data_IF_183162498747
#
_entry.id   IF_183162498747
#
_cell.length_a   1.000
_cell.length_b   1.000
_cell.length_c   1.000
_cell.angle_alpha   90.00
_cell.angle_beta   90.00
_cell.angle_gamma   90.00
#
_symmetry.space_group_name_H-M   'P 1'
#
loop_
_entity.id
_entity.type
_entity.pdbx_description
1 polymer ?
#
# COMPACT_ATOMS: atom_id res chain seq x y z
N UNK A 1 -0.28 1.03 20.16
CA UNK A 1 -0.75 0.66 19.05
C UNK A 1 -0.68 -0.81 19.14
N UNK A 2 -1.81 -1.54 18.94
CA UNK A 2 -1.22 -2.86 18.27
C UNK A 2 -0.95 -3.14 17.12
N UNK A 3 0.11 -3.50 16.62
CA UNK A 3 0.76 -3.47 15.55
C UNK A 3 0.31 -5.11 14.66
N UNK A 4 -0.02 -6.09 15.57
CA UNK A 4 0.05 -6.96 14.56
C UNK A 4 -1.46 -7.09 14.26
N UNK A 5 -2.20 -6.46 15.07
CA UNK A 5 -3.75 -6.14 14.89
C UNK A 5 -4.28 -5.51 13.70
N UNK A 6 -3.53 -4.55 13.85
CA UNK A 6 -3.59 -3.51 12.56
C UNK A 6 -3.14 -4.14 10.68
N UNK A 7 -1.55 -4.33 11.31
CA UNK A 7 -1.11 -5.00 9.94
C UNK A 7 -2.39 -6.13 9.62
N UNK A 8 -3.27 -6.79 10.37
CA UNK A 8 -3.96 -8.45 9.78
C UNK A 8 -5.34 -7.51 9.16
N UNK A 9 -5.83 -6.37 10.12
CA UNK A 9 -6.89 -5.37 9.74
C UNK A 9 -6.67 -4.66 7.83
N UNK A 10 -5.35 -4.20 8.06
CA UNK A 10 -5.24 -3.56 6.78
C UNK A 10 -4.58 -4.59 5.94
N UNK A 11 -4.17 -5.78 5.67
CA UNK A 11 -4.07 -6.85 5.07
C UNK A 11 -5.20 -7.46 4.01
N UNK A 12 -6.37 -7.51 5.17
CA UNK A 12 -7.67 -8.08 5.33
C UNK A 12 -8.30 -7.10 3.85
N UNK A 13 -8.55 -5.86 4.48
CA UNK A 13 -9.17 -4.61 3.63
C UNK A 13 -8.18 -4.26 2.25
N UNK A 14 -7.03 -4.77 1.98
CA UNK A 14 -6.02 -4.43 1.13
C UNK A 14 -6.46 -5.08 -0.28
N UNK A 15 -7.00 -6.29 0.37
CA UNK A 15 -7.45 -7.96 -0.37
C UNK A 15 -8.77 -8.26 -0.87
N UNK A 16 -9.58 -6.87 -0.75
CA UNK A 16 -11.01 -7.02 -0.64
C UNK A 16 -11.31 -7.73 -2.44
N UNK A 17 -11.84 -8.68 -2.65
CA UNK A 17 -12.11 -8.99 -4.41
C UNK A 17 -12.61 -7.97 -5.10
N UNK A 18 -13.64 -6.99 -4.30
CA UNK A 18 -14.13 -5.84 -5.37
C UNK A 18 -13.14 -5.29 -5.97
N UNK A 19 -11.89 -4.99 -4.74
CA UNK A 19 -10.54 -4.15 -5.92
C UNK A 19 -10.41 -4.79 -7.13
N UNK A 20 -9.96 -5.82 -6.93
CA UNK A 20 -9.53 -6.70 -8.21
C UNK A 20 -10.43 -7.01 -9.41
N UNK A 21 -11.75 -7.70 -8.53
CA UNK A 21 -12.97 -8.16 -10.02
C UNK A 21 -13.20 -6.31 -10.61
N UNK A 22 -13.68 -5.58 -9.83
CA UNK A 22 -14.38 -4.34 -10.36
C UNK A 22 -12.80 -3.11 -11.12
N UNK A 23 -11.76 -3.12 -10.05
CA UNK A 23 -11.36 -1.71 -11.08
C UNK A 23 -9.69 -2.33 -11.51
N UNK A 24 -8.83 -3.27 -11.13
CA UNK A 24 -7.65 -3.41 -11.67
C UNK A 24 -7.37 -5.12 -11.65
N UNK A 25 -6.79 -5.76 -12.46
CA UNK A 25 -6.29 -7.45 -12.30
C UNK A 25 -5.81 -7.24 -11.06
N UNK A 26 -6.32 -9.03 -11.04
CA UNK A 26 -5.75 -9.66 -9.66
C UNK A 26 -4.39 -10.55 -10.16
N UNK A 27 -3.54 -9.33 -9.60
CA UNK A 27 -2.03 -10.17 -9.38
C UNK A 27 -1.52 -9.63 -8.28
N UNK A 28 -0.30 -10.70 -8.17
CA UNK A 28 0.51 -10.16 -6.54
C UNK A 28 0.88 -9.02 -6.40
N UNK A 29 1.66 -8.49 -7.82
CA UNK A 29 2.01 -6.98 -7.51
C UNK A 29 0.94 -5.84 -7.27
N UNK A 30 -0.01 -6.26 -7.72
CA UNK A 30 -1.25 -4.99 -7.21
C UNK A 30 -2.04 -5.66 -5.89
N UNK A 31 -2.40 -6.49 -5.47
CA UNK A 31 -1.88 -7.01 -4.20
C UNK A 31 -0.95 -6.33 -3.38
N UNK A 32 -0.22 -6.16 -3.25
CA UNK A 32 1.11 -5.48 -2.79
C UNK A 32 0.92 -4.05 -2.71
N UNK A 33 0.21 -3.18 -3.79
CA UNK A 33 0.63 -1.82 -4.30
C UNK A 33 -0.67 -1.62 -3.87
N UNK A 34 -1.92 -2.26 -3.32
CA UNK A 34 -3.00 -1.61 -2.82
C UNK A 34 -2.48 -1.89 -1.11
N UNK A 35 -2.25 -3.00 -0.41
CA UNK A 35 -1.62 -3.42 0.64
C UNK A 35 -0.36 -1.82 1.06
N UNK A 36 -0.01 -1.76 0.47
CA UNK A 36 1.08 -0.68 0.46
C UNK A 36 0.51 1.20 0.41
N UNK A 37 -0.09 1.08 -0.03
CA UNK A 37 -1.03 2.37 -0.23
C UNK A 37 -2.43 2.24 0.81
N UNK A 38 -2.96 1.15 1.32
CA UNK A 38 -3.39 1.07 2.45
C UNK A 38 -2.83 1.38 4.02
N UNK A 39 -1.25 1.09 3.88
CA UNK A 39 -1.05 0.97 4.87
C UNK A 39 -0.32 2.76 4.89
N UNK A 40 -0.01 3.53 4.12
CA UNK A 40 0.63 4.63 3.61
C UNK A 40 -0.46 5.81 4.67
N UNK A 41 -1.32 5.92 4.67
CA UNK A 41 -2.45 6.65 5.26
C UNK A 41 -2.21 6.06 6.87
N UNK A 42 -1.18 5.12 7.57
CA UNK A 42 -1.14 5.48 8.91
C UNK A 42 0.59 6.17 9.02
N UNK A 43 1.34 6.04 8.13
CA UNK A 43 2.25 6.32 7.73
C UNK A 43 2.35 8.02 7.61
N UNK A 44 1.56 8.34 6.91
CA UNK A 44 1.41 9.63 6.99
C UNK A 44 0.63 10.52 8.23
N UNK A 45 0.01 9.86 8.91
CA UNK A 45 -0.50 10.34 9.62
C UNK A 45 -0.01 9.96 11.49
N UNK A 46 1.17 9.28 11.46
CA UNK A 46 2.28 8.80 12.80
C UNK A 46 3.84 9.95 12.46
N UNK A 47 3.64 10.50 13.55
CA UNK A 47 5.49 11.17 13.45
C UNK A 47 6.49 10.30 13.14
N UNK A 48 7.53 10.94 12.23
CA UNK A 48 8.56 10.04 12.01
C UNK A 48 9.17 9.46 13.16
N UNK A 49 9.27 10.40 14.34
CA UNK A 49 10.31 10.56 15.98
C UNK A 49 9.12 9.47 17.01
N UNK A 50 7.81 8.84 16.17
CA UNK A 50 6.89 8.28 17.02
C UNK A 50 7.92 6.49 16.50
N UNK A 51 8.25 5.97 18.19
CA UNK A 51 8.62 4.36 17.73
C UNK A 51 8.08 3.98 17.17
N UNK A 52 6.54 3.61 17.22
CA UNK A 52 5.36 3.10 16.80
C UNK A 52 6.04 3.16 14.74
N UNK A 53 6.20 4.41 14.38
CA UNK A 53 6.52 4.38 12.95
C UNK A 53 7.49 3.18 12.47
N UNK A 54 8.87 3.13 13.61
CA UNK A 54 9.68 2.34 13.13
C UNK A 54 9.25 1.16 13.10
N UNK A 55 8.84 0.35 14.49
CA UNK A 55 8.42 -0.51 14.49
C UNK A 55 7.44 -1.16 13.78
N UNK A 56 6.13 -0.47 13.60
CA UNK A 56 5.56 -0.70 12.53
C UNK A 56 6.29 -1.11 11.08
N UNK A 57 7.17 0.17 10.33
CA UNK A 57 7.78 -0.50 9.37
C UNK A 57 8.81 -1.32 9.66
N UNK A 58 9.25 -1.70 10.36
CA UNK A 58 10.17 -3.13 11.09
C UNK A 58 9.23 -4.14 10.83
N UNK A 59 7.76 -4.33 11.01
CA UNK A 59 7.27 -5.52 11.32
C UNK A 59 6.75 -6.28 9.96
N UNK A 60 6.40 -4.79 8.91
CA UNK A 60 5.75 -5.15 7.74
C UNK A 60 6.88 -5.21 6.78
N UNK A 61 7.73 -4.70 7.05
CA UNK A 61 8.71 -5.31 5.77
C UNK A 61 9.66 -6.59 5.71
N UNK A 62 9.78 -6.53 6.93
CA UNK A 62 10.15 -7.99 8.08
C UNK A 62 8.84 -9.32 7.39
N UNK A 63 8.43 -8.83 7.36
CA UNK A 63 6.75 -9.57 6.70
C UNK A 63 6.82 -10.44 5.04
N UNK A 64 6.69 -9.30 4.49
CA UNK A 64 7.37 -9.17 2.50
C UNK A 64 8.69 -9.89 2.70
N UNK A 65 9.94 -9.97 3.09
CA UNK A 65 11.14 -10.27 2.90
C UNK A 65 11.12 -11.75 3.05
N UNK A 66 10.14 -12.30 4.66
CA UNK A 66 9.72 -13.51 4.91
C UNK A 66 8.85 -13.98 3.57
N UNK A 67 7.85 -13.50 3.50
CA UNK A 67 6.90 -13.89 2.08
C UNK A 67 7.54 -14.03 1.08
N UNK A 68 8.93 -13.46 0.63
CA UNK A 68 9.23 -13.42 -0.83
C UNK A 68 10.34 -14.94 -0.51
N UNK A 69 11.05 -14.99 0.77
CA UNK A 69 11.82 -16.12 1.04
C UNK A 69 11.03 -17.22 1.42
N UNK A 70 9.82 -17.76 1.21
CA UNK A 70 8.79 -18.71 1.38
C UNK A 70 8.63 -19.11 0.31
N UNK A 71 8.12 -17.65 -0.98
CA UNK A 71 7.72 -17.89 -2.43
C UNK A 71 9.57 -18.33 -3.11
N UNK A 72 10.20 -18.98 -2.39
CA UNK A 72 12.00 -19.36 -3.14
C UNK A 72 12.58 -18.47 -3.67
N UNK A 73 12.74 -17.19 -3.52
CA UNK A 73 13.61 -16.27 -3.77
C UNK A 73 15.11 -16.56 -3.21
N UNK A 74 15.86 -16.72 -3.47
CA UNK A 74 17.46 -16.89 -2.61
C UNK A 74 17.35 -15.02 -2.43
N UNK A 75 18.89 -15.17 -1.11
CA UNK A 75 18.91 -14.68 -0.79
C UNK A 75 19.24 -13.13 -1.18
N UNK A 76 20.28 -12.92 -2.25
CA UNK A 76 20.37 -12.40 -3.10
C UNK A 76 19.62 -11.62 -4.09
N UNK A 77 18.34 -12.57 -4.42
CA UNK A 77 17.28 -12.08 -4.82
C UNK A 77 16.52 -11.12 -4.25
N UNK A 78 16.11 -11.80 -3.34
CA UNK A 78 15.00 -10.94 -1.78
C UNK A 78 15.85 -9.52 -1.66
N UNK A 79 17.28 -9.43 -1.43
CA UNK A 79 17.67 -8.45 -1.26
C UNK A 79 17.67 -7.43 -2.61
N UNK A 80 17.57 -7.67 -3.72
CA UNK A 80 17.64 -6.36 -4.99
C UNK A 80 15.98 -6.12 -4.61
N UNK A 81 14.72 -7.03 -4.35
CA UNK A 81 13.28 -6.73 -4.08
C UNK A 81 13.01 -6.46 -3.49
N UNK A 82 13.59 -6.26 -1.90
CA UNK A 82 13.44 -5.57 -1.05
C UNK A 82 13.82 -4.03 -0.93
N UNK A 83 14.90 -4.02 -1.69
CA UNK A 83 15.07 -2.44 -2.12
C UNK A 83 14.24 -1.64 -3.19
N UNK A 84 13.55 -2.84 -3.89
CA UNK A 84 12.76 -2.09 -4.78
C UNK A 84 11.01 -1.81 -4.03
N UNK A 85 10.76 -2.46 -3.03
CA UNK A 85 9.66 -2.65 -2.62
C UNK A 85 9.79 -1.49 -1.37
N UNK A 86 11.10 -0.76 -0.62
CA UNK A 86 10.95 0.01 0.18
C UNK A 86 11.25 1.34 -0.81
N UNK A 87 11.93 1.72 -1.68
CA UNK A 87 11.55 2.52 -3.15
C UNK A 87 10.42 2.96 -3.34
N UNK A 88 9.42 1.55 -4.02
CA UNK A 88 8.37 2.26 -4.03
C UNK A 88 7.29 2.76 -2.80
N UNK A 89 7.79 1.91 -1.53
CA UNK A 89 6.47 2.62 -1.08
C UNK A 89 6.91 4.15 -0.54
N UNK A 90 8.41 4.59 -0.57
CA UNK A 90 8.33 6.01 -0.34
C UNK A 90 7.76 6.78 -0.93
N UNK A 91 7.63 6.54 -2.17
CA UNK A 91 7.01 6.83 -3.37
C UNK A 91 5.40 7.15 -3.16
N UNK A 92 5.02 5.97 -2.83
CA UNK A 92 3.47 5.90 -2.17
C UNK A 92 3.00 7.00 -1.33
N UNK A 93 4.00 7.22 -0.38
CA UNK A 93 3.78 8.12 0.52
C UNK A 93 3.53 9.47 0.28
N UNK A 94 5.05 9.33 -0.99
CA UNK A 94 4.56 11.14 -1.02
C UNK A 94 3.41 11.28 -1.83
N UNK A 95 3.09 10.44 -2.88
CA UNK A 95 1.83 10.45 -3.75
C UNK A 95 0.90 10.40 -2.95
N UNK A 96 0.55 9.40 -2.12
CA UNK A 96 -0.79 9.42 -1.46
C UNK A 96 -0.94 10.35 0.06
N UNK A 97 0.03 11.20 0.06
CA UNK A 97 -0.39 12.11 1.81
C UNK A 97 -1.17 12.97 1.17
N UNK A 98 -1.50 13.57 -0.13
CA UNK A 98 -2.50 14.94 -0.37
C UNK A 98 -3.23 14.03 -0.91
N UNK A 99 -3.90 12.98 -1.22
CA UNK A 99 -4.37 12.41 -2.25
C UNK A 99 -6.02 12.86 -2.41
N UNK A 100 -6.43 12.79 -1.27
CA UNK A 100 -8.14 13.36 -1.31
C UNK A 100 -7.92 14.72 -1.69
N UNK A 101 -6.95 15.69 -0.98
CA UNK A 101 -7.40 17.01 -1.57
C UNK A 101 -6.98 17.66 -3.13
N UNK A 102 -5.81 16.74 -3.43
CA UNK A 102 -5.69 17.39 -4.80
C UNK A 102 -7.22 16.83 -6.22
N UNK A 103 -6.75 17.48 -7.23
CA UNK A 103 -7.90 17.63 -8.25
C UNK A 103 -8.05 15.93 -8.83
N UNK A 104 -9.37 15.73 -9.32
CA UNK A 104 -9.62 14.31 -9.85
C UNK A 104 -8.79 14.15 -11.24
N UNK A 105 -7.86 15.09 -11.67
CA UNK A 105 -7.06 15.02 -12.92
C UNK A 105 -5.69 14.54 -12.32
N UNK A 106 -5.32 15.02 -11.46
CA UNK A 106 -3.73 14.77 -10.26
C UNK A 106 -3.98 13.81 -10.30
N UNK A 107 -5.18 13.00 -9.10
CA UNK A 107 -5.91 11.38 -9.10
C UNK A 107 -5.60 10.59 -9.80
N UNK A 108 -5.80 10.43 -10.93
CA UNK A 108 -6.15 9.70 -12.01
C UNK A 108 -4.32 9.51 -12.44
N UNK A 109 -3.39 10.83 -12.82
CA UNK A 109 -2.28 10.44 -12.99
C UNK A 109 -1.30 9.43 -11.90
N UNK A 110 -1.83 9.74 -10.51
CA UNK A 110 -1.24 9.33 -9.74
C UNK A 110 -1.52 7.72 -9.38
N UNK A 111 -2.83 7.48 -9.94
CA UNK A 111 -3.49 6.12 -10.03
C UNK A 111 -2.47 5.58 -11.23
N UNK A 112 -2.52 5.79 -12.30
CA UNK A 112 -2.05 5.41 -13.45
C UNK A 112 -0.38 5.25 -13.40
N UNK A 113 0.47 5.49 -12.19
CA UNK A 113 2.20 5.42 -12.06
C UNK A 113 2.03 4.10 -11.45
N UNK A 114 0.95 3.36 -10.70
CA UNK A 114 0.74 2.66 -9.75
C UNK A 114 0.35 0.82 -10.80
N UNK A 115 -0.71 1.45 -11.60
CA UNK A 115 -2.06 0.54 -11.73
C UNK A 115 -2.03 0.80 -13.51
N UNK A 116 -1.64 -0.62 -14.12
CA UNK A 116 -1.94 -0.38 -15.79
C UNK A 116 -3.71 -1.04 -16.20
N UNK A 117 -4.12 -0.83 -17.20
CA UNK A 117 -5.40 -1.38 -17.53
C UNK A 117 -6.46 -0.95 -16.28
N UNK A 118 -6.90 -0.01 -15.67
CA UNK A 118 -7.99 0.29 -14.72
C UNK A 118 -9.43 0.54 -15.40
N UNK A 119 -9.81 -0.56 -15.26
CA UNK A 119 -11.14 -0.29 -15.79
C UNK A 119 -11.92 0.88 -15.60
N UNK A 120 -12.52 1.05 -14.39
CA UNK A 120 -13.13 1.98 -13.90
C UNK A 120 -12.35 3.06 -12.90
N UNK A 121 -11.53 3.78 -13.60
CA UNK A 121 -10.92 4.77 -12.92
C UNK A 121 -11.41 6.15 -11.88
N UNK A 122 -12.43 6.43 -12.30
CA UNK A 122 -13.33 7.32 -11.50
C UNK A 122 -13.96 6.38 -9.90
N UNK A 123 -14.41 5.59 -10.28
CA UNK A 123 -14.94 4.41 -9.36
C UNK A 123 -13.92 4.18 -8.43
N UNK A 124 -12.23 4.28 -9.19
CA UNK A 124 -11.61 3.65 -8.11
C UNK A 124 -10.83 4.59 -7.52
N UNK A 125 -10.61 5.75 -7.94
CA UNK A 125 -10.49 6.63 -7.53
C UNK A 125 -11.44 7.22 -5.67
N UNK A 126 -12.56 6.91 -6.52
CA UNK A 126 -13.56 7.06 -5.36
C UNK A 126 -13.13 5.84 -3.87
N UNK A 127 -12.93 5.39 -4.38
CA UNK A 127 -13.03 3.44 -3.34
C UNK A 127 -11.78 4.18 -2.41
N UNK A 128 -10.61 4.28 -3.29
CA UNK A 128 -9.36 4.93 -2.52
C UNK A 128 -9.68 6.09 -1.39
N UNK A 129 -10.10 7.03 -1.94
CA UNK A 129 -10.90 8.33 -1.42
C UNK A 129 -11.31 7.76 -0.01
N UNK A 130 -12.49 6.90 0.30
CA UNK A 130 -13.05 6.73 0.86
C UNK A 130 -12.79 5.68 2.05
N UNK A 131 -11.65 4.85 1.56
CA UNK A 131 -10.52 3.76 2.92
C UNK A 131 -9.56 4.74 3.17
N UNK A 132 -8.92 5.63 2.89
CA UNK A 132 -8.52 6.95 3.06
C UNK A 132 -8.77 7.93 3.92
N UNK A 133 -9.97 8.45 3.86
CA UNK A 133 -11.07 9.23 4.99
C UNK A 133 -11.06 8.36 6.20
N UNK A 134 -11.14 6.77 6.16
CA UNK A 134 -11.62 6.63 7.16
C UNK A 134 -10.00 6.49 8.07
N UNK A 135 -10.60 7.20 9.63
CA UNK A 135 -9.57 7.20 11.03
C UNK A 135 -9.58 5.89 11.76
N UNK A 136 -8.37 5.26 11.96
CA UNK A 136 -8.13 4.26 12.92
C UNK A 136 -7.99 4.73 13.88
N UNK A 137 -8.71 5.06 14.46
CA UNK A 137 -8.74 5.27 16.17
C UNK A 137 -7.48 3.79 17.06
#
# INVERSE_FOLDING_TARGET
MNISNLYNKILQESRNPVIFNEYIEDNLNYKILIFMIFVSKIFNKIEKSDSNYQKFFDYIFNRIETDLRELGYGDMSVNKKMKVVVTKFYSILLDFKNFIQISESTRHIIIRKYFKDIRKIDDFCEFLINYLSIDYV
#
